data_IF_738021363799
#
_entry.id   IF_738021363799
#
_cell.length_a   1.000
_cell.length_b   1.000
_cell.length_c   1.000
_cell.angle_alpha   90.00
_cell.angle_beta   90.00
_cell.angle_gamma   90.00
#
_symmetry.space_group_name_H-M   'P 1'
#
loop_
_entity.id
_entity.type
_entity.pdbx_description
1 polymer ?
#
# COMPACT_ATOMS: atom_id res chain seq x y z
N UNK A 1 -12.15 9.15 4.15
CA UNK A 1 -10.89 9.64 3.12
C UNK A 1 -9.89 8.43 2.18
N UNK A 2 -9.47 7.80 1.52
CA UNK A 2 -8.44 7.41 1.24
C UNK A 2 -7.09 8.49 0.78
N UNK A 3 -6.09 8.40 1.33
CA UNK A 3 -4.64 8.46 0.57
C UNK A 3 -3.41 8.04 0.20
N UNK A 4 -2.83 8.58 -0.62
CA UNK A 4 -1.80 7.53 -1.31
C UNK A 4 -0.60 7.69 -0.09
N UNK A 5 -0.36 6.13 0.40
CA UNK A 5 0.63 6.22 1.52
C UNK A 5 1.99 5.82 0.91
N UNK A 6 2.29 4.81 -0.39
CA UNK A 6 3.73 4.56 -1.05
C UNK A 6 3.33 4.18 -2.20
N UNK A 7 4.01 3.75 -3.09
CA UNK A 7 4.23 3.26 -4.18
C UNK A 7 4.94 2.30 -3.90
N UNK A 8 4.81 0.82 -4.53
CA UNK A 8 5.99 -0.25 -5.10
C UNK A 8 6.00 -0.66 -6.70
N UNK A 9 7.47 -1.24 -6.55
CA UNK A 9 7.38 -1.76 -7.63
C UNK A 9 6.80 -2.68 -8.18
N UNK A 10 6.41 -3.86 -7.24
CA UNK A 10 5.80 -4.79 -7.95
C UNK A 10 4.03 -5.35 -7.83
N UNK A 11 4.03 -5.56 -7.68
CA UNK A 11 2.05 -6.09 -7.23
C UNK A 11 2.54 -7.07 -6.25
N UNK A 12 3.47 -7.88 -6.50
CA UNK A 12 3.52 -9.04 -4.93
C UNK A 12 4.25 -7.91 -3.79
N UNK A 13 5.29 -7.09 -3.77
CA UNK A 13 5.37 -6.10 -2.97
C UNK A 13 4.78 -5.32 -2.36
N UNK A 14 3.40 -4.85 -3.00
CA UNK A 14 2.46 -3.71 -2.98
C UNK A 14 1.14 -5.26 -1.67
N UNK A 15 1.37 -6.37 -1.96
CA UNK A 15 0.19 -7.31 -1.43
C UNK A 15 0.71 -7.79 -0.49
N UNK A 16 2.35 -7.77 -0.06
CA UNK A 16 3.09 -8.03 1.02
C UNK A 16 2.83 -6.93 1.92
N UNK A 17 2.88 -6.24 1.58
CA UNK A 17 2.95 -4.14 2.49
C UNK A 17 0.97 -4.74 3.06
N UNK A 18 0.40 -4.99 2.40
CA UNK A 18 -1.18 -5.27 2.43
C UNK A 18 -1.15 -6.25 3.46
N UNK A 19 -1.09 -7.01 3.30
CA UNK A 19 -0.75 -8.12 4.36
C UNK A 19 0.17 -7.62 5.76
N UNK A 20 1.02 -7.17 5.90
CA UNK A 20 1.39 -6.17 7.14
C UNK A 20 0.21 -5.49 7.65
N UNK A 21 -0.12 -4.27 7.03
CA UNK A 21 -0.86 -3.22 7.49
C UNK A 21 -2.47 -3.97 7.88
N UNK A 22 -2.67 -4.86 7.75
CA UNK A 22 -4.58 -5.63 7.53
C UNK A 22 -3.86 -6.36 9.23
N UNK A 23 -3.08 -6.40 9.22
CA UNK A 23 -2.51 -7.50 10.68
C UNK A 23 -2.52 -5.74 11.72
N UNK A 24 -2.22 -4.98 11.53
CA UNK A 24 -2.48 -3.25 12.52
C UNK A 24 -3.68 -3.14 12.35
N UNK A 25 -4.98 -3.78 11.59
CA UNK A 25 -6.39 -3.09 11.42
C UNK A 25 -6.02 -2.04 10.64
N UNK A 26 -5.53 -1.95 9.45
CA UNK A 26 -5.42 -0.85 8.72
C UNK A 26 -6.11 -1.20 7.08
N UNK A 27 -7.21 -0.78 6.75
CA UNK A 27 -7.67 -1.41 5.53
C UNK A 27 -6.37 -0.70 4.37
N UNK A 28 -6.54 -1.87 3.72
CA UNK A 28 -5.70 -1.19 2.44
C UNK A 28 -6.10 -1.48 0.99
N UNK A 29 -5.80 -0.24 -0.01
CA UNK A 29 -6.40 -0.65 -1.41
C UNK A 29 -5.29 -0.58 -2.53
N UNK A 30 -4.93 -1.34 -3.40
CA UNK A 30 -3.90 -1.77 -4.21
C UNK A 30 -4.42 -1.19 -5.23
N UNK A 31 -3.73 -0.26 -6.13
CA UNK A 31 -4.18 0.48 -7.80
C UNK A 31 -2.71 0.11 -8.22
N UNK A 32 -2.93 -0.29 -9.95
CA UNK A 32 -2.27 -0.15 -10.70
C UNK A 32 -1.38 1.13 -10.79
N UNK A 33 0.05 1.79 -10.90
CA UNK A 33 0.41 3.60 -11.34
C UNK A 33 -0.43 3.37 -12.67
N UNK A 34 -1.42 4.67 -12.46
CA UNK A 34 -1.42 5.53 -13.38
C UNK A 34 -0.60 5.01 -14.80
N UNK A 35 -1.17 4.62 -16.17
CA UNK A 35 -0.29 4.46 -17.44
C UNK A 35 0.48 3.35 -17.26
N UNK A 36 0.36 2.47 -16.49
CA UNK A 36 0.89 1.35 -16.25
C UNK A 36 0.38 -0.05 -16.20
N UNK A 37 0.57 -1.11 -17.23
CA UNK A 37 0.18 -2.26 -17.07
C UNK A 37 -0.21 -3.25 -15.99
N UNK A 38 -1.61 -3.68 -15.38
CA UNK A 38 -1.61 -4.45 -14.75
C UNK A 38 -1.41 -5.52 -14.43
N UNK A 39 -0.05 -5.80 -14.94
CA UNK A 39 1.35 -6.70 -14.92
C UNK A 39 1.41 -7.16 -13.12
N UNK A 40 2.08 -8.55 -12.80
CA UNK A 40 2.93 -9.00 -11.65
C UNK A 40 3.75 -8.10 -11.02
N UNK A 41 4.52 -7.77 -12.00
CA UNK A 41 6.04 -6.83 -11.98
C UNK A 41 5.86 -5.36 -12.25
N UNK A 42 4.64 -5.32 -12.72
CA UNK A 42 4.67 -3.42 -12.77
C UNK A 42 4.04 -2.75 -11.48
N UNK A 43 4.28 -1.41 -11.26
CA UNK A 43 4.18 -0.72 -10.51
C UNK A 43 2.76 -0.47 -9.74
N UNK A 44 2.54 -0.48 -8.18
CA UNK A 44 0.96 0.00 -7.86
C UNK A 44 1.29 0.69 -6.46
N UNK A 45 0.30 1.19 -6.37
CA UNK A 45 0.39 2.39 -5.05
C UNK A 45 -0.81 1.91 -4.32
N UNK A 46 -0.10 2.15 -3.31
CA UNK A 46 -0.92 1.69 -1.88
C UNK A 46 -1.48 3.16 -1.16
N UNK A 47 -3.03 2.51 -0.90
CA UNK A 47 -3.90 3.50 -0.41
C UNK A 47 -4.07 3.10 0.96
N UNK A 48 -4.42 3.83 1.92
CA UNK A 48 -5.25 4.05 3.18
C UNK A 48 -6.10 4.67 3.59
N UNK A 49 -6.77 4.47 4.14
CA UNK A 49 -7.95 5.49 4.77
C UNK A 49 -7.09 6.70 5.58
N UNK A 50 -6.99 7.43 5.68
CA UNK A 50 -6.43 9.41 5.89
C UNK A 50 -6.67 8.64 7.55
N UNK A 51 -7.37 8.67 8.38
CA UNK A 51 -7.68 8.61 9.85
C UNK A 51 -6.23 7.41 10.37
N UNK A 52 -5.78 6.40 9.31
CA UNK A 52 -4.81 5.55 9.95
C UNK A 52 -3.96 5.78 9.22
N UNK A 53 -3.35 6.95 8.61
CA UNK A 53 -1.77 7.11 8.14
C UNK A 53 -0.75 7.06 9.26
N UNK A 54 -1.38 7.68 10.29
CA UNK A 54 -0.31 7.33 11.74
C UNK A 54 0.39 6.22 12.10
N UNK A 55 -0.62 5.47 12.00
CA UNK A 55 -0.46 3.65 12.19
C UNK A 55 0.63 3.29 11.19
N UNK A 56 0.04 3.57 9.93
CA UNK A 56 1.22 3.31 8.74
C UNK A 56 2.44 3.69 8.59
N UNK A 57 2.72 4.80 9.09
CA UNK A 57 3.89 5.45 9.21
C UNK A 57 4.43 4.95 10.48
N UNK A 58 3.70 4.79 11.20
CA UNK A 58 4.58 3.62 12.11
C UNK A 58 5.02 2.23 12.08
N UNK A 59 4.32 1.37 11.21
CA UNK A 59 4.62 0.48 10.73
C UNK A 59 5.92 0.72 9.61
N UNK A 60 5.88 1.18 9.34
CA UNK A 60 7.04 1.93 7.82
C UNK A 60 8.21 2.02 8.73
N UNK A 61 8.18 2.87 10.33
CA UNK A 61 9.26 2.84 10.75
C UNK A 61 10.26 1.74 11.58
N UNK A 62 9.53 0.11 11.49
CA UNK A 62 9.94 -0.79 12.10
C UNK A 62 10.55 -1.87 11.19
N UNK A 63 10.32 -1.63 10.01
CA UNK A 63 10.80 -2.50 8.50
C UNK A 63 11.96 -1.66 8.18
#
# INVERSE_FOLDING_TARGET
MWTKFMETKTRVGAETWKKLLNWEAVAVQIRPVPGTDAGALSPHEIWIPDSKAHVAIEVLRKV
#
